data_IF_631437876721
#
_entry.id   IF_631437876721
#
_cell.length_a   1.000
_cell.length_b   1.000
_cell.length_c   1.000
_cell.angle_alpha   90.00
_cell.angle_beta   90.00
_cell.angle_gamma   90.00
#
_symmetry.space_group_name_H-M   'P 1'
#
loop_
_entity.id
_entity.type
_entity.pdbx_description
1 polymer ?
#
# COMPACT_ATOMS: atom_id res chain seq x y z
N UNK A 1 -13.28 -15.91 6.03
CA UNK A 1 -12.22 -15.63 5.05
C UNK A 1 -11.19 -15.02 6.53
N UNK A 2 -9.63 -15.47 6.22
CA UNK A 2 -8.49 -15.20 7.62
C UNK A 2 -8.71 -14.15 8.19
N UNK A 3 -8.62 -12.85 7.47
CA UNK A 3 -9.14 -11.98 8.04
C UNK A 3 -10.44 -11.75 8.81
N UNK A 4 -11.39 -12.39 8.90
CA UNK A 4 -12.57 -12.81 9.75
C UNK A 4 -12.11 -13.48 11.14
N UNK A 5 -10.93 -13.88 10.89
CA UNK A 5 -10.39 -14.62 12.57
C UNK A 5 -9.79 -13.51 13.26
N UNK A 6 -9.22 -12.63 12.88
CA UNK A 6 -8.43 -11.67 13.45
C UNK A 6 -9.51 -10.58 14.73
N UNK A 7 -9.32 -10.46 15.64
CA UNK A 7 -9.73 -9.76 16.37
C UNK A 7 -9.48 -8.19 16.00
N UNK A 8 -10.75 -6.77 16.55
CA UNK A 8 -10.35 -5.63 15.62
C UNK A 8 -9.13 -5.11 15.76
N UNK A 9 -8.51 -5.02 17.07
CA UNK A 9 -7.01 -4.41 17.25
C UNK A 9 -5.77 -5.35 16.15
N UNK A 10 -6.41 -6.73 15.86
CA UNK A 10 -5.38 -7.19 15.34
C UNK A 10 -5.28 -6.59 13.82
N UNK A 11 -6.85 -6.52 13.21
CA UNK A 11 -7.07 -5.72 11.91
C UNK A 11 -6.32 -4.77 11.77
N UNK A 12 -6.68 -4.03 12.95
CA UNK A 12 -6.19 -2.40 12.92
C UNK A 12 -4.48 -2.32 13.08
N UNK A 13 -4.06 -3.19 13.92
CA UNK A 13 -2.41 -3.17 13.28
C UNK A 13 -2.24 -3.38 12.20
N UNK A 14 -2.67 -5.15 11.46
CA UNK A 14 -2.59 -4.84 9.77
C UNK A 14 -2.66 -4.11 9.26
N UNK A 15 -3.95 -3.23 9.08
CA UNK A 15 -3.93 -2.35 8.39
C UNK A 15 -2.87 -1.33 8.55
N UNK A 16 -2.28 -0.55 9.24
CA UNK A 16 -0.96 0.02 9.58
C UNK A 16 -0.11 -0.67 8.68
N UNK A 17 0.03 -2.05 8.83
CA UNK A 17 1.45 -2.57 8.07
C UNK A 17 1.43 -2.75 6.26
N UNK A 18 -0.15 -2.60 6.27
CA UNK A 18 -0.51 -2.90 5.08
C UNK A 18 -0.51 -1.63 4.12
N UNK A 19 -1.10 -0.38 4.89
CA UNK A 19 -0.64 1.10 4.66
C UNK A 19 0.48 1.63 4.51
N UNK A 20 1.88 1.01 5.48
CA UNK A 20 3.15 1.31 4.99
C UNK A 20 3.56 0.33 4.04
N UNK A 21 3.28 -1.04 3.48
CA UNK A 21 3.35 -1.45 2.57
C UNK A 21 3.27 -0.45 1.37
N UNK A 22 2.03 -0.25 1.05
CA UNK A 22 1.61 0.64 -0.28
C UNK A 22 2.65 1.51 -0.17
N UNK A 23 3.28 2.40 0.41
CA UNK A 23 4.18 3.47 0.37
C UNK A 23 5.63 2.99 0.52
N UNK A 24 6.08 1.82 1.17
CA UNK A 24 7.29 1.21 0.56
C UNK A 24 7.37 0.72 -0.54
N UNK A 25 6.21 0.42 -1.85
CA UNK A 25 7.05 0.40 -2.97
C UNK A 25 7.84 1.32 -3.81
N UNK A 26 7.73 2.68 -3.78
CA UNK A 26 8.53 3.80 -3.70
C UNK A 26 9.42 3.58 -3.51
N UNK A 27 10.04 2.95 -2.22
CA UNK A 27 11.44 2.85 -1.93
C UNK A 27 11.98 1.76 -2.57
N UNK A 28 11.18 0.71 -3.04
CA UNK A 28 12.06 0.06 -4.50
C UNK A 28 12.32 0.33 -5.51
N UNK A 29 10.82 0.76 -5.80
CA UNK A 29 10.70 0.82 -7.44
C UNK A 29 11.65 1.77 -8.18
N UNK A 30 11.62 3.17 -7.11
CA UNK A 30 12.29 4.27 -7.54
C UNK A 30 13.64 4.56 -7.90
N UNK A 31 14.55 3.73 -7.07
CA UNK A 31 16.01 3.75 -6.77
C UNK A 31 16.35 2.49 -7.83
N UNK A 32 15.69 1.21 -8.44
CA UNK A 32 15.53 0.96 -9.79
C UNK A 32 15.22 1.31 -10.72
N UNK A 33 14.43 2.48 -11.03
CA UNK A 33 14.26 3.53 -11.98
C UNK A 33 15.62 3.94 -12.14
N UNK A 34 15.56 5.08 -11.22
CA UNK A 34 16.81 5.75 -10.76
C UNK A 34 18.43 5.01 -11.71
N UNK A 35 18.02 3.85 -11.40
CA UNK A 35 19.68 3.01 -12.07
C UNK A 35 19.73 3.29 -13.50
N UNK A 36 20.75 4.11 -13.55
CA UNK A 36 21.26 4.38 -15.00
C UNK A 36 20.10 5.78 -15.68
N UNK A 37 19.39 6.42 -15.06
CA UNK A 37 18.14 7.54 -15.53
C UNK A 37 18.83 8.90 -14.58
N UNK A 38 17.89 9.65 -14.85
CA UNK A 38 18.29 11.07 -14.05
C UNK A 38 17.37 11.23 -12.72
N UNK A 39 17.52 12.23 -11.98
CA UNK A 39 16.69 12.01 -11.19
C UNK A 39 14.94 12.31 -11.22
N UNK A 40 15.47 13.57 -12.44
CA UNK A 40 13.95 14.15 -12.89
C UNK A 40 13.31 13.11 -13.55
N UNK A 41 13.42 12.39 -14.01
CA UNK A 41 13.25 11.13 -15.21
C UNK A 41 12.40 10.09 -14.17
N UNK A 42 12.83 10.31 -12.61
CA UNK A 42 12.60 8.93 -11.49
C UNK A 42 11.41 10.04 -10.80
N UNK A 43 11.52 11.35 -10.75
CA UNK A 43 10.41 12.03 -10.21
C UNK A 43 9.04 12.11 -11.34
N UNK A 44 9.04 12.14 -12.58
CA UNK A 44 8.22 12.14 -13.47
C UNK A 44 7.33 10.90 -13.47
N UNK A 45 7.64 9.38 -13.27
CA UNK A 45 7.31 8.35 -13.03
C UNK A 45 6.26 8.37 -11.69
N UNK A 46 7.00 8.60 -10.73
CA UNK A 46 6.59 9.23 -9.57
C UNK A 46 5.10 9.94 -9.40
N UNK A 47 5.49 11.01 -10.33
CA UNK A 47 4.36 11.89 -10.33
C UNK A 47 2.99 11.13 -10.98
N UNK A 48 3.56 10.53 -12.66
CA UNK A 48 2.22 9.81 -13.16
C UNK A 48 2.23 8.50 -12.45
N UNK A 49 2.68 7.77 -11.98
CA UNK A 49 2.02 6.48 -11.35
C UNK A 49 0.93 6.98 -9.88
N UNK A 50 1.10 8.13 -9.08
CA UNK A 50 0.25 8.60 -8.32
C UNK A 50 -0.86 9.34 -8.78
N UNK A 51 -0.97 9.93 -9.69
CA UNK A 51 -1.52 11.16 -10.59
C UNK A 51 -2.56 10.14 -11.50
N UNK A 52 -1.95 8.44 -12.04
CA UNK A 52 -2.91 7.73 -12.36
C UNK A 52 -3.41 6.48 -11.46
N UNK A 53 -3.00 6.41 -10.32
CA UNK A 53 -3.81 5.54 -9.74
C UNK A 53 -4.95 6.05 -8.12
N UNK A 54 -4.31 7.41 -7.50
CA UNK A 54 -4.73 7.85 -6.53
C UNK A 54 -6.28 8.44 -6.98
N UNK A 55 -7.01 8.62 -8.08
CA UNK A 55 -8.25 8.92 -8.48
C UNK A 55 -8.85 7.70 -8.21
N UNK A 56 -8.39 6.56 -8.85
CA UNK A 56 -9.52 5.57 -9.15
C UNK A 56 -9.56 5.23 -7.45
N UNK A 57 -8.54 4.93 -7.04
CA UNK A 57 -8.73 4.06 -5.58
C UNK A 57 -9.59 4.97 -4.10
N UNK A 58 -9.06 6.60 -4.28
CA UNK A 58 -10.08 7.29 -3.29
C UNK A 58 -11.48 6.89 -3.88
N UNK A 59 -11.55 6.98 -4.83
CA UNK A 59 -13.32 6.75 -5.74
C UNK A 59 -13.74 5.29 -5.50
N UNK A 60 -12.52 4.31 -5.19
CA UNK A 60 -13.03 2.83 -4.74
C UNK A 60 -13.26 2.58 -3.01
N UNK A 61 -12.67 3.80 -2.22
CA UNK A 61 -12.43 3.85 -0.98
C UNK A 61 -13.75 4.43 -0.42
N UNK A 62 -14.01 5.35 -1.02
CA UNK A 62 -15.31 6.42 -0.74
C UNK A 62 -16.74 5.45 -0.85
N UNK A 63 -16.32 4.49 -1.95
CA UNK A 63 -17.86 3.77 -1.98
C UNK A 63 -17.64 2.49 -1.43
N UNK A 64 -16.95 1.93 -0.64
CA UNK A 64 -16.86 0.98 -0.13
C UNK A 64 -16.76 1.24 1.76
N UNK A 65 -16.58 2.56 2.00
CA UNK A 65 -17.03 2.41 3.14
C UNK A 65 -17.84 4.06 3.68
N UNK A 66 -18.59 4.41 2.47
CA UNK A 66 -19.98 5.21 2.45
C UNK A 66 -19.94 6.50 2.75
N UNK A 67 -18.58 7.18 2.57
CA UNK A 67 -18.78 8.54 2.54
C UNK A 67 -18.83 9.40 1.62
N UNK A 68 -18.96 9.06 0.18
CA UNK A 68 -19.12 10.21 -1.00
C UNK A 68 -18.35 10.95 -1.01
N UNK A 69 -18.83 11.86 -1.81
CA UNK A 69 -17.94 12.75 -2.38
C UNK A 69 -18.39 14.19 -2.37
N UNK A 70 -17.41 15.32 -2.63
CA UNK A 70 -18.73 17.06 -3.13
C UNK A 70 -17.30 17.73 -1.81
N UNK A 71 -16.68 17.54 -1.05
CA UNK A 71 -16.71 18.31 0.14
C UNK A 71 -15.05 18.27 0.90
N UNK A 72 -14.17 19.15 1.08
CA UNK A 72 -13.18 18.99 1.46
C UNK A 72 -13.26 18.16 2.92
N UNK A 73 -14.26 17.30 3.98
CA UNK A 73 -14.22 16.46 4.88
C UNK A 73 -13.74 15.14 4.21
N UNK A 74 -14.65 15.18 2.96
CA UNK A 74 -14.52 13.81 2.17
C UNK A 74 -13.01 13.56 1.57
N UNK A 75 -12.57 14.92 1.30
CA UNK A 75 -10.90 14.77 0.92
C UNK A 75 -10.21 14.02 2.02
N UNK A 76 -10.66 14.58 3.26
CA UNK A 76 -9.54 14.43 4.29
C UNK A 76 -9.58 12.69 4.94
N UNK A 77 -11.55 12.51 4.38
CA UNK A 77 -11.20 11.19 4.76
C UNK A 77 -10.66 10.44 3.93
N UNK A 78 -10.74 10.72 2.64
CA UNK A 78 -9.60 9.94 1.82
C UNK A 78 -8.18 9.78 2.18
N UNK A 79 -7.55 11.05 3.03
CA UNK A 79 -6.68 10.52 3.14
C UNK A 79 -5.77 9.88 4.31
N UNK A 80 -7.12 10.46 5.12
CA UNK A 80 -6.49 9.15 6.42
C UNK A 80 -6.82 7.55 5.69
N UNK A 81 -6.99 7.04 4.99
CA UNK A 81 -7.62 5.88 4.45
C UNK A 81 -6.50 5.55 2.94
N UNK A 82 -5.40 5.90 2.65
CA UNK A 82 -4.56 6.37 1.63
C UNK A 82 -3.21 5.72 1.96
N UNK A 83 -2.73 4.50 1.06
CA UNK A 83 -1.28 4.50 0.96
C UNK A 83 -0.02 5.18 0.93
N UNK A 84 -0.19 6.26 0.84
CA UNK A 84 0.37 7.60 0.32
C UNK A 84 0.08 8.63 2.11
N UNK A 85 -0.27 8.07 2.46
CA UNK A 85 -0.70 8.43 3.95
C UNK A 85 -0.58 7.42 5.21
N UNK A 86 0.44 6.64 5.33
CA UNK A 86 0.32 5.36 6.32
C UNK A 86 0.56 5.92 8.21
N UNK A 87 -0.52 5.49 8.13
CA UNK A 87 -0.80 6.32 9.68
C UNK A 87 0.62 6.19 10.42
N UNK A 88 1.13 7.59 11.61
CA UNK A 88 2.40 7.56 12.64
C UNK A 88 2.94 7.77 11.84
N UNK A 89 3.63 7.06 10.52
CA UNK A 89 4.92 7.14 9.56
C UNK A 89 4.46 8.73 8.74
N UNK A 90 3.33 8.41 8.32
CA UNK A 90 2.60 9.95 7.45
C UNK A 90 1.64 10.49 8.43
N UNK A 91 2.06 11.30 9.64
CA UNK A 91 1.64 11.61 10.51
C UNK A 91 0.66 12.65 10.39
N UNK A 92 -0.49 12.45 9.22
CA UNK A 92 -1.65 13.72 8.87
C UNK A 92 -2.06 14.16 9.76
N UNK A 93 -2.31 15.60 10.06
CA UNK A 93 -3.48 16.16 10.98
C UNK A 93 -3.96 17.05 10.45
N UNK A 94 -4.92 17.29 10.71
CA UNK A 94 -6.42 17.86 9.70
C UNK A 94 -7.01 18.80 10.50
N UNK A 95 -7.64 19.75 9.93
CA UNK A 95 -8.65 20.46 10.11
C UNK A 95 -9.83 21.16 8.92
N UNK A 96 -11.12 20.90 9.75
CA UNK A 96 -11.86 21.38 8.16
C UNK A 96 -12.43 22.95 9.07
N UNK A 97 -12.36 23.65 7.88
CA UNK A 97 -13.24 24.80 8.41
C UNK A 97 -14.42 25.19 8.15
N UNK A 98 -14.85 24.71 7.01
CA UNK A 98 -16.12 24.47 5.84
C UNK A 98 -16.53 23.50 5.13
N UNK A 99 -16.87 23.58 4.05
CA UNK A 99 -17.26 22.37 3.30
C UNK A 99 -16.28 22.36 1.72
N UNK A 100 -15.81 23.68 2.21
CA UNK A 100 -14.81 24.17 0.77
C UNK A 100 -13.54 24.31 1.09
N UNK A 101 -13.35 24.52 2.45
CA UNK A 101 -12.15 25.22 3.30
C UNK A 101 -11.28 24.59 4.32
N UNK A 102 -10.38 23.51 4.31
CA UNK A 102 -9.92 23.15 5.06
C UNK A 102 -8.40 22.78 4.94
N UNK A 103 -7.83 22.22 5.97
CA UNK A 103 -6.15 22.20 6.14
C UNK A 103 -5.47 20.87 7.06
N UNK A 104 -4.05 20.69 6.09
CA UNK A 104 -3.31 19.33 6.81
C UNK A 104 -2.17 19.68 6.98
N UNK A 105 -1.35 18.93 7.75
CA UNK A 105 0.42 19.42 8.20
C UNK A 105 0.79 18.50 8.56
N UNK A 106 1.44 17.66 8.34
CA UNK A 106 2.14 16.79 8.37
C UNK A 106 3.25 16.91 10.34
N UNK A 107 2.83 16.75 11.18
CA UNK A 107 3.42 16.40 12.78
C UNK A 107 4.91 15.10 12.49
N UNK A 108 4.67 14.59 11.87
CA UNK A 108 5.54 13.63 11.51
C UNK A 108 5.58 13.10 10.04
N UNK A 109 6.62 13.36 8.89
CA UNK A 109 6.91 13.15 7.79
C UNK A 109 7.99 11.82 7.51
N UNK A 110 7.69 10.59 7.60
CA UNK A 110 8.74 9.68 6.90
C UNK A 110 9.62 9.47 5.66
N UNK A 111 8.43 9.73 4.86
CA UNK A 111 8.93 10.43 3.89
C UNK A 111 9.98 11.36 3.47
N UNK A 112 9.37 12.61 3.71
CA UNK A 112 10.72 13.48 4.11
C UNK A 112 11.97 13.28 4.60
N UNK A 113 11.84 12.59 5.87
CA UNK A 113 12.69 11.96 6.80
C UNK A 113 14.17 11.35 6.02
N UNK A 114 13.53 10.06 5.02
CA UNK A 114 13.90 9.56 3.98
C UNK A 114 15.28 10.12 2.91
N UNK A 115 14.31 11.62 2.74
CA UNK A 115 15.26 12.24 1.40
C UNK A 115 15.96 13.38 2.27
N UNK A 116 15.68 14.02 3.29
CA UNK A 116 16.40 14.95 3.83
C UNK A 116 18.41 15.06 3.67
N UNK A 117 18.65 13.53 3.86
CA UNK A 117 19.89 13.51 4.01
C UNK A 117 20.57 13.29 3.21
N UNK A 118 19.93 13.11 1.79
CA UNK A 118 20.13 12.97 0.37
C UNK A 118 20.43 14.45 -0.16
N UNK A 119 20.02 15.48 0.64
CA UNK A 119 19.65 17.08 0.21
C UNK A 119 19.22 17.84 -0.38
N UNK A 120 19.00 18.57 -0.58
CA UNK A 120 18.04 19.84 -0.77
C UNK A 120 17.51 19.46 -1.95
N UNK A 121 18.03 18.98 -3.03
CA UNK A 121 17.56 18.66 -4.28
C UNK A 121 16.84 17.53 -4.28
N UNK A 122 16.76 16.65 -3.46
CA UNK A 122 16.05 15.35 -2.92
C UNK A 122 14.54 15.82 -2.82
N UNK A 123 15.03 16.98 -1.74
CA UNK A 123 13.50 17.33 -0.80
C UNK A 123 12.85 18.27 -1.91
N UNK A 124 13.11 18.81 -2.60
CA UNK A 124 12.42 19.74 -3.72
C UNK A 124 11.67 18.64 -4.63
N UNK A 125 12.67 17.72 -5.17
CA UNK A 125 12.04 16.39 -5.77
C UNK A 125 10.57 15.94 -5.13
N UNK A 126 11.13 15.67 -3.74
CA UNK A 126 9.57 15.05 -3.35
C UNK A 126 8.68 15.93 -3.20
N UNK A 127 9.33 17.27 -2.31
CA UNK A 127 8.00 18.28 -1.31
C UNK A 127 7.29 19.07 -2.03
N UNK A 128 8.12 18.83 -3.45
CA UNK A 128 7.66 20.35 -4.28
C UNK A 128 7.42 19.68 -5.84
N UNK A 129 7.76 18.98 -6.43
CA UNK A 129 7.93 18.21 -7.77
C UNK A 129 6.63 17.26 -8.09
N UNK A 130 6.42 16.57 -7.01
CA UNK A 130 6.17 15.90 -6.92
C UNK A 130 4.56 15.69 -5.83
N UNK A 131 4.42 16.26 -4.95
CA UNK A 131 3.63 16.25 -4.26
C UNK A 131 2.62 17.55 -4.93
N UNK A 132 3.11 18.67 -5.43
CA UNK A 132 1.85 19.53 -5.93
C UNK A 132 0.90 19.10 -6.78
N UNK A 133 1.41 18.23 -7.35
CA UNK A 133 0.21 17.55 -8.74
C UNK A 133 -0.33 16.18 -7.93
N UNK A 134 0.10 15.35 -7.38
CA UNK A 134 -0.49 14.46 -6.66
C UNK A 134 -1.01 14.37 -5.51
N UNK A 135 -1.24 15.58 -4.46
CA UNK A 135 -1.77 16.24 -3.82
C UNK A 135 -3.41 16.47 -4.69
N UNK A 136 -3.56 17.37 -5.91
CA UNK A 136 -4.30 17.75 -6.82
C UNK A 136 -5.03 16.78 -6.93
N UNK A 137 -4.48 15.68 -7.73
CA UNK A 137 -4.99 13.96 -7.85
C UNK A 137 -5.59 13.44 -7.24
N UNK A 138 -5.02 13.25 -5.74
CA UNK A 138 -5.86 12.50 -4.56
C UNK A 138 -7.32 13.26 -4.31
N UNK A 139 -7.23 14.90 -4.47
CA UNK A 139 -8.39 15.65 -4.23
C UNK A 139 -9.38 15.65 -4.89
N UNK A 140 -9.12 15.90 -6.43
CA UNK A 140 -9.66 15.49 -7.75
C UNK A 140 -11.13 14.46 -7.42
N UNK A 141 -10.37 13.25 -7.53
CA UNK A 141 -11.40 11.84 -6.69
C UNK A 141 -12.44 12.40 -6.31
N UNK A 142 -12.57 13.44 -5.14
CA UNK A 142 -13.65 13.83 -4.30
C UNK A 142 -14.52 15.29 -5.13
N UNK A 143 -13.34 16.17 -5.62
CA UNK A 143 -14.18 17.18 -6.35
C UNK A 143 -13.41 17.63 -7.20
N UNK A 144 -13.62 17.47 -8.44
CA UNK A 144 -12.46 18.07 -9.38
C UNK A 144 -11.93 19.70 -9.79
N UNK A 145 -12.66 20.49 -8.94
CA UNK A 145 -12.38 22.06 -8.52
C UNK A 145 -11.38 22.12 -7.10
N UNK A 146 -11.19 20.93 -5.95
CA UNK A 146 -10.49 20.95 -5.18
C UNK A 146 -8.38 21.59 -6.09
N UNK A 147 -8.05 22.28 -5.09
CA UNK A 147 -6.65 22.64 -5.08
C UNK A 147 -6.24 22.46 -3.72
N UNK A 148 -4.89 21.74 -3.75
CA UNK A 148 -4.00 21.67 -2.27
C UNK A 148 -2.95 22.41 -2.60
N UNK A 149 -3.01 23.61 -1.71
CA UNK A 149 -1.65 24.50 -2.01
C UNK A 149 -1.02 24.84 -0.79
N UNK A 150 0.06 25.02 -1.30
CA UNK A 150 1.43 24.81 0.61
C UNK A 150 1.36 25.88 1.36
N UNK A 151 1.22 26.14 2.68
CA UNK A 151 1.31 27.26 3.28
C UNK A 151 3.31 27.60 3.98
N UNK A 152 3.52 26.17 3.99
CA UNK A 152 5.26 26.08 4.21
C UNK A 152 5.35 24.46 4.25
N UNK A 153 6.29 24.59 3.41
CA UNK A 153 6.81 23.10 3.00
C UNK A 153 8.26 23.04 3.37
N UNK A 154 9.05 21.91 3.39
CA UNK A 154 10.60 21.60 3.13
C UNK A 154 11.10 22.06 2.21
N UNK A 155 12.42 23.09 2.06
CA UNK A 155 13.39 22.22 3.33
C UNK A 155 12.74 23.34 4.62
N UNK A 156 13.29 22.09 5.93
CA UNK A 156 12.80 23.13 6.66
C UNK A 156 13.92 23.83 7.31
N UNK A 157 13.37 25.70 7.61
CA UNK A 157 13.99 26.45 8.42
C UNK A 157 12.83 27.03 9.30
N UNK A 158 13.70 27.06 10.83
CA UNK A 158 15.20 25.94 10.64
C UNK A 158 15.18 24.73 10.31
N UNK A 159 15.92 23.95 10.86
CA UNK A 159 16.34 22.66 10.27
C UNK A 159 15.56 21.76 11.25
N UNK A 160 14.87 21.84 11.98
CA UNK A 160 13.96 21.18 13.22
C UNK A 160 12.29 21.53 13.54
N UNK A 161 11.70 22.72 12.42
CA UNK A 161 10.63 23.28 12.15
C UNK A 161 9.49 22.31 12.14
N UNK A 162 8.44 22.20 12.93
CA UNK A 162 7.25 21.50 13.62
C UNK A 162 6.21 22.55 13.54
N UNK A 163 5.47 21.86 12.49
CA UNK A 163 5.07 20.86 12.02
C UNK A 163 6.12 20.39 10.50
N UNK A 164 6.70 19.35 9.96
CA UNK A 164 7.54 19.65 8.75
C UNK A 164 6.97 19.96 7.36
N UNK A 165 5.39 20.12 7.36
CA UNK A 165 4.74 20.52 6.24
C UNK A 165 3.70 21.39 6.87
N UNK A 166 2.79 22.08 6.10
CA UNK A 166 1.75 22.51 6.12
C UNK A 166 0.36 23.05 5.10
N UNK A 167 -0.77 22.89 4.96
CA UNK A 167 -1.15 22.85 3.29
C UNK A 167 -2.53 23.51 3.85
N UNK A 168 -3.08 23.99 2.71
CA UNK A 168 -4.68 24.51 2.74
C UNK A 168 -5.22 23.31 1.16
N UNK A 169 -6.61 22.87 1.83
CA UNK A 169 -7.14 22.71 0.59
C UNK A 169 -8.73 23.46 0.72
N UNK A 170 -8.76 24.30 -1.01
CA UNK A 170 -10.02 24.86 -1.31
C UNK A 170 -10.62 24.23 -2.26
N UNK A 171 -11.49 24.19 -2.16
CA UNK A 171 -13.16 24.19 -3.50
C UNK A 171 -13.60 25.39 -3.58
N UNK A 172 -13.02 25.80 -4.80
CA UNK A 172 -13.96 27.18 -5.64
C UNK A 172 -14.40 27.06 -6.77
N UNK A 173 -15.97 26.74 -7.56
CA UNK A 173 -16.18 27.11 -8.40
C UNK A 173 -15.53 27.87 -9.59
N UNK A 174 -15.08 28.92 -8.89
CA UNK A 174 -14.47 29.60 -10.30
C UNK A 174 -12.96 28.58 -10.23
N UNK A 175 -12.32 28.05 -9.79
CA UNK A 175 -11.03 27.48 -10.27
C UNK A 175 -11.40 26.60 -11.61
N UNK A 176 -10.26 26.43 -12.41
CA UNK A 176 -10.33 25.00 -13.84
C UNK A 176 -10.97 23.89 -12.86
N UNK A 177 -11.52 22.78 -13.59
CA UNK A 177 -11.14 21.10 -12.93
C UNK A 177 -9.42 21.18 -13.53
N UNK A 178 -8.94 20.37 -12.22
CA UNK A 178 -7.73 19.65 -12.02
C UNK A 178 -7.49 18.62 -13.53
N UNK A 179 -6.63 19.03 -14.48
CA UNK A 179 -6.77 17.68 -15.49
C UNK A 179 -5.99 16.39 -15.33
N UNK A 180 -7.50 15.55 -15.59
CA UNK A 180 -6.71 13.91 -15.66
C UNK A 180 -5.49 13.46 -15.75
N UNK A 181 -4.36 12.98 -15.18
CA UNK A 181 -3.49 12.37 -15.84
C UNK A 181 -3.60 11.58 -17.28
N UNK A 182 -3.15 11.48 -18.44
CA UNK A 182 -3.68 10.34 -19.44
C UNK A 182 -3.35 8.73 -19.41
N UNK A 183 -2.75 8.39 -17.86
CA UNK A 183 -2.46 7.52 -17.51
C UNK A 183 -3.64 6.42 -16.73
N UNK A 184 -4.47 7.72 -16.24
CA UNK A 184 -5.64 7.35 -15.57
C UNK A 184 -6.09 6.33 -15.80
N UNK A 185 -6.55 6.76 -16.99
CA UNK A 185 -7.46 5.84 -18.23
C UNK A 185 -7.01 4.55 -18.69
N UNK A 186 -5.69 4.44 -18.44
CA UNK A 186 -5.26 3.11 -18.90
C UNK A 186 -5.50 1.92 -17.27
N UNK A 187 -5.13 2.64 -16.25
CA UNK A 187 -5.08 1.97 -14.99
C UNK A 187 -6.72 1.79 -14.64
N UNK A 188 -7.50 2.55 -14.86
CA UNK A 188 -9.39 2.55 -14.51
C UNK A 188 -9.59 0.88 -15.34
N UNK A 189 -8.87 0.73 -16.87
CA UNK A 189 -9.44 -0.56 -17.21
C UNK A 189 -9.26 -1.44 -16.97
N UNK A 190 -8.20 -2.12 -16.18
CA UNK A 190 -7.39 -2.98 -15.52
C UNK A 190 -8.45 -3.53 -14.37
N UNK A 191 -8.79 -5.00 -14.80
CA UNK A 191 -9.38 -5.75 -13.70
C UNK A 191 -9.50 -4.99 -12.16
N UNK A 192 -8.08 -5.20 -11.60
CA UNK A 192 -7.99 -4.62 -10.16
C UNK A 192 -9.17 -3.63 -10.16
N UNK A 193 -9.08 -2.52 -11.17
CA UNK A 193 -9.76 -1.04 -11.12
C UNK A 193 -11.51 -1.68 -10.87
N UNK A 194 -11.84 -2.68 -11.32
CA UNK A 194 -13.42 -3.64 -10.84
C UNK A 194 -13.47 -4.73 -10.37
N UNK A 195 -12.64 -4.94 -9.87
CA UNK A 195 -13.07 -5.78 -8.38
C UNK A 195 -13.94 -5.63 -7.37
N UNK A 196 -14.30 -6.60 -6.82
CA UNK A 196 -15.41 -6.74 -6.12
C UNK A 196 -14.61 -6.46 -4.71
N UNK A 197 -14.99 -6.03 -3.96
CA UNK A 197 -14.40 -6.47 -2.11
C UNK A 197 -15.22 -7.46 -1.52
N UNK A 198 -15.19 -8.21 -0.90
CA UNK A 198 -15.73 -9.36 -0.05
C UNK A 198 -16.37 -8.72 1.45
N UNK A 199 -17.47 -8.62 1.13
CA UNK A 199 -18.13 -8.49 2.52
C UNK A 199 -18.00 -9.37 3.44
N UNK A 200 -17.45 -9.45 4.65
CA UNK A 200 -17.72 -10.29 5.91
C UNK A 200 -19.17 -10.12 6.17
N UNK A 201 -19.39 -11.73 7.00
CA UNK A 201 -21.04 -12.31 7.12
C UNK A 201 -21.36 -10.78 8.10
N UNK A 202 -22.14 -10.75 8.66
CA UNK A 202 -22.46 -9.77 9.97
C UNK A 202 -22.16 -10.29 11.36
N UNK A 203 -22.35 -11.84 11.12
CA UNK A 203 -22.25 -12.47 12.69
C UNK A 203 -21.02 -13.52 12.01
N UNK A 204 -20.20 -13.95 12.15
CA UNK A 204 -19.09 -15.11 12.02
C UNK A 204 -19.95 -15.97 13.49
N UNK A 205 -20.27 -17.30 12.48
CA UNK A 205 -20.45 -18.48 13.66
C UNK A 205 -19.17 -18.86 14.89
N UNK A 206 -19.14 -18.55 16.10
CA UNK A 206 -18.62 -18.76 17.30
C UNK A 206 -17.12 -17.72 17.61
N UNK A 207 -17.41 -16.55 17.32
CA UNK A 207 -16.73 -15.67 17.29
C UNK A 207 -17.54 -14.70 18.18
N UNK A 208 -17.50 -13.76 19.36
CA UNK A 208 -18.26 -12.97 20.00
C UNK A 208 -18.14 -12.07 19.22
N UNK A 209 -19.10 -11.22 18.54
CA UNK A 209 -18.93 -10.30 17.45
C UNK A 209 -18.57 -9.01 18.60
N UNK A 210 -17.05 -8.69 18.74
CA UNK A 210 -16.63 -7.60 19.18
C UNK A 210 -17.30 -6.23 19.25
N UNK A 211 -18.03 -5.69 19.80
CA UNK A 211 -19.15 -4.72 19.86
C UNK A 211 -18.50 -3.10 19.55
N UNK A 212 -18.26 -2.26 19.03
CA UNK A 212 -18.43 -1.07 19.04
C UNK A 212 -17.44 -1.11 17.37
N UNK A 213 -17.08 0.09 17.50
CA UNK A 213 -16.69 0.94 16.08
C UNK A 213 -17.54 1.26 14.99
N UNK A 214 -17.10 2.31 14.15
CA UNK A 214 -18.36 2.47 12.62
C UNK A 214 -18.13 1.19 11.96
N UNK A 215 -19.54 1.42 11.65
CA UNK A 215 -19.64 -0.01 10.40
C UNK A 215 -19.54 0.46 9.18
N UNK A 216 -18.95 1.81 8.96
CA UNK A 216 -18.49 2.80 7.50
C UNK A 216 -17.77 3.88 8.17
N UNK A 217 -17.68 4.52 6.93
CA UNK A 217 -17.23 5.95 7.33
C UNK A 217 -18.39 7.35 6.66
N UNK A 218 -19.79 6.96 7.28
CA UNK A 218 -20.72 8.32 6.27
C UNK A 218 -20.90 9.16 7.32
N UNK A 219 -20.46 8.72 8.40
CA UNK A 219 -20.59 10.12 9.69
C UNK A 219 -19.46 11.03 9.30
N UNK A 220 -19.83 12.31 10.45
CA UNK A 220 -18.97 13.38 10.56
C UNK A 220 -17.31 13.15 10.30
N UNK A 221 -16.32 13.72 9.94
CA UNK A 221 -15.47 13.88 9.52
C UNK A 221 -14.66 13.44 11.10
N UNK A 222 -13.95 13.08 11.43
CA UNK A 222 -12.61 12.80 12.49
C UNK A 222 -11.67 12.85 12.42
N UNK A 223 -10.73 14.35 13.13
CA UNK A 223 -9.48 14.59 12.49
C UNK A 223 -8.68 13.80 13.32
N UNK A 224 -9.02 13.25 14.63
CA UNK A 224 -8.75 12.03 15.29
C UNK A 224 -8.94 10.48 14.94
N UNK A 225 -9.22 10.16 13.98
CA UNK A 225 -9.26 8.96 13.36
C UNK A 225 -8.73 7.89 13.32
N UNK A 226 -8.67 6.85 14.04
CA UNK A 226 -7.56 5.67 13.93
C UNK A 226 -8.26 4.45 13.10
N UNK A 227 -7.53 3.46 12.80
CA UNK A 227 -7.97 2.38 12.38
C UNK A 227 -9.17 1.70 13.98
N UNK A 228 -8.99 1.69 14.49
CA UNK A 228 -9.56 1.30 15.98
C UNK A 228 -10.80 1.74 15.86
N UNK A 229 -11.48 2.73 15.38
CA UNK A 229 -12.58 3.60 15.37
C UNK A 229 -13.68 2.71 14.27
N UNK A 230 -12.99 1.84 13.27
CA UNK A 230 -13.77 1.10 12.35
C UNK A 230 -14.19 -0.27 13.29
N UNK A 231 -15.53 0.01 12.72
CA UNK A 231 -16.12 -1.92 13.39
C UNK A 231 -14.92 -3.17 12.86
N UNK A 232 -15.29 -4.15 13.20
CA UNK A 232 -14.68 -5.73 13.00
C UNK A 232 -15.00 -5.74 11.03
N UNK A 233 -16.23 -5.54 10.60
CA UNK A 233 -16.53 -5.94 9.46
C UNK A 233 -15.93 -4.43 8.38
N UNK A 234 -15.98 -3.00 9.00
CA UNK A 234 -15.66 -1.97 8.22
C UNK A 234 -13.63 -2.19 8.03
N UNK A 235 -13.05 -2.32 9.23
CA UNK A 235 -11.72 -2.75 8.72
C UNK A 235 -11.23 -4.33 8.01
N UNK A 236 -12.06 -5.00 7.87
CA UNK A 236 -11.83 -6.20 6.51
C UNK A 236 -12.04 -5.41 5.81
N UNK A 237 -13.10 -4.43 5.02
CA UNK A 237 -13.20 -3.89 4.22
C UNK A 237 -12.15 -2.79 3.72
N UNK A 238 -11.89 -2.43 4.61
CA UNK A 238 -11.05 -1.20 4.61
C UNK A 238 -9.53 -1.87 4.30
N UNK A 239 -9.04 -2.97 4.57
CA UNK A 239 -8.01 -3.97 4.73
C UNK A 239 -8.23 -4.31 3.33
N UNK A 240 -8.76 -4.73 2.53
CA UNK A 240 -8.79 -4.83 1.19
C UNK A 240 -9.11 -3.77 0.35
N UNK A 241 -9.51 -2.84 0.63
CA UNK A 241 -9.43 -1.44 -0.14
C UNK A 241 -8.16 -1.01 -0.21
N UNK A 242 -7.33 -1.35 1.08
CA UNK A 242 -5.82 -0.93 0.85
C UNK A 242 -5.00 -1.71 -0.02
N UNK A 243 -4.89 -2.83 0.26
CA UNK A 243 -4.81 -4.05 -0.94
C UNK A 243 -4.90 -3.53 -2.33
N UNK A 244 -6.32 -3.28 -2.73
CA UNK A 244 -6.21 -3.01 -4.07
C UNK A 244 -5.95 -1.40 -4.35
N UNK A 245 -5.67 -1.08 -3.41
CA UNK A 245 -4.42 0.61 -3.66
C UNK A 245 -3.46 -0.14 -4.03
N UNK A 246 -2.62 -0.86 -3.44
CA UNK A 246 -1.33 -1.03 -3.45
C UNK A 246 -1.08 -2.21 -4.98
N UNK A 247 -2.22 -2.65 -5.41
CA UNK A 247 -2.17 -3.10 -7.27
C UNK A 247 -2.39 -1.86 -7.37
N UNK A 248 -3.00 -1.10 -7.35
CA UNK A 248 -2.87 0.06 -8.46
C UNK A 248 -2.01 0.71 -8.70
N UNK A 249 -1.59 0.81 -7.87
CA UNK A 249 -0.19 1.76 -7.64
C UNK A 249 1.14 1.42 -8.44
N UNK A 250 1.25 -0.48 -8.04
CA UNK A 250 2.26 -1.27 -9.00
C UNK A 250 2.20 -1.08 -10.44
N UNK A 251 0.71 -0.90 -10.85
CA UNK A 251 -0.23 -1.18 -12.17
C UNK A 251 0.73 -0.06 -12.95
N UNK A 252 -0.30 1.49 -11.79
CA UNK A 252 0.38 2.79 -12.59
C UNK A 252 1.76 2.70 -12.83
N UNK A 253 3.06 2.50 -11.53
CA UNK A 253 3.78 2.37 -12.08
C UNK A 253 4.49 1.87 -12.91
N UNK A 254 4.22 0.50 -13.50
CA UNK A 254 4.47 -0.17 -14.72
C UNK A 254 3.44 -0.05 -15.83
N UNK A 255 2.97 1.21 -15.94
CA UNK A 255 2.75 1.48 -17.03
C UNK A 255 2.89 2.75 -17.35
N UNK A 256 3.77 3.68 -16.18
CA UNK A 256 4.52 4.82 -16.45
C UNK A 256 5.95 4.09 -16.83
N UNK A 257 6.67 3.30 -16.69
CA UNK A 257 7.76 2.93 -16.79
C UNK A 257 7.76 1.96 -18.34
N UNK A 258 6.57 1.41 -18.80
CA UNK A 258 6.44 1.17 -19.99
C UNK A 258 5.97 2.31 -20.91
N UNK A 259 5.28 3.05 -20.91
CA UNK A 259 4.95 3.94 -21.84
C UNK A 259 6.67 4.65 -22.04
N UNK A 260 7.36 5.07 -20.87
CA UNK A 260 8.54 6.00 -21.52
C UNK A 260 9.59 5.06 -21.91
N UNK A 261 10.06 3.70 -21.18
CA UNK A 261 11.31 2.82 -21.56
C UNK A 261 10.54 1.81 -22.16
N UNK A 262 9.36 1.31 -22.62
CA UNK A 262 8.91 0.13 -22.94
C UNK A 262 8.73 -0.54 -21.91
N UNK A 263 7.66 -2.01 -22.74
CA UNK A 263 6.89 -3.24 -21.63
C UNK A 263 8.13 -3.86 -21.46
N UNK A 264 9.32 -4.33 -22.37
CA UNK A 264 10.34 -4.81 -21.90
C UNK A 264 11.15 -4.84 -20.53
N UNK A 265 11.11 -3.45 -20.52
CA UNK A 265 11.78 -2.65 -19.12
C UNK A 265 10.55 -2.81 -17.96
N UNK A 266 9.60 -2.51 -18.28
CA UNK A 266 8.93 -2.58 -16.97
C UNK A 266 8.60 -3.83 -16.93
N UNK A 267 8.47 -4.85 -17.22
CA UNK A 267 8.45 -6.70 -17.47
C UNK A 267 9.93 -7.21 -16.53
N UNK A 268 10.96 -6.87 -16.56
CA UNK A 268 12.14 -6.67 -16.08
C UNK A 268 12.51 -6.25 -14.41
N UNK A 269 11.53 -5.11 -14.48
CA UNK A 269 11.77 -4.00 -12.91
C UNK A 269 10.74 -5.27 -11.74
N UNK A 270 9.13 -5.67 -12.96
CA UNK A 270 8.50 -5.83 -11.66
C UNK A 270 8.64 -7.34 -11.09
N UNK A 271 9.43 -8.19 -10.98
CA UNK A 271 10.01 -8.74 -10.33
C UNK A 271 11.08 -8.75 -9.26
N UNK A 272 11.96 -7.58 -9.44
CA UNK A 272 12.29 -6.76 -8.21
C UNK A 272 11.61 -6.07 -7.47
N UNK A 273 10.98 -5.23 -8.10
CA UNK A 273 10.11 -4.59 -6.74
C UNK A 273 9.25 -5.49 -6.02
N UNK A 274 8.58 -6.66 -7.04
CA UNK A 274 7.78 -7.46 -6.67
C UNK A 274 8.87 -8.65 -4.84
N UNK A 275 9.85 -8.70 -5.34
CA UNK A 275 10.86 -9.61 -4.32
C UNK A 275 10.99 -8.54 -3.07
N UNK A 276 11.93 -7.39 -3.42
CA UNK A 276 12.56 -6.54 -2.28
C UNK A 276 10.83 -6.09 -1.53
N UNK A 277 9.40 -5.51 -2.16
CA UNK A 277 8.53 -5.51 -1.18
C UNK A 277 7.64 -6.90 -0.60
N UNK A 278 8.06 -7.72 -1.00
CA UNK A 278 7.49 -8.84 -0.62
C UNK A 278 7.96 -9.20 0.58
N UNK A 279 9.10 -9.58 0.34
CA UNK A 279 10.60 -9.64 1.08
C UNK A 279 10.14 -8.58 2.80
N UNK A 280 10.07 -7.62 2.50
CA UNK A 280 10.30 -6.30 3.60
C UNK A 280 9.06 -6.48 4.25
N UNK A 281 7.75 -6.63 3.85
CA UNK A 281 6.50 -6.71 4.28
C UNK A 281 6.34 -7.68 4.80
N UNK A 282 6.84 -9.08 4.63
CA UNK A 282 6.57 -10.33 5.47
C UNK A 282 7.77 -10.07 6.58
N UNK A 283 8.94 -9.60 6.63
CA UNK A 283 9.82 -9.08 7.45
C UNK A 283 9.08 -8.37 8.97
N UNK A 284 7.92 -7.48 8.47
CA UNK A 284 7.19 -6.74 8.77
C UNK A 284 5.86 -7.51 9.81
N UNK A 285 5.43 -7.99 9.30
CA UNK A 285 4.40 -8.83 9.39
C UNK A 285 4.86 -10.04 10.67
N UNK A 286 5.44 -10.43 10.42
CA UNK A 286 6.27 -11.26 11.52
C UNK A 286 5.79 -10.89 13.34
N UNK A 287 6.36 -9.70 13.19
CA UNK A 287 6.33 -9.66 14.40
C UNK A 287 4.78 -8.74 15.14
N UNK A 288 4.35 -8.31 13.61
CA UNK A 288 3.29 -7.64 13.89
C UNK A 288 2.01 -8.72 14.13
N UNK A 289 2.33 -10.00 13.75
CA UNK A 289 0.94 -10.98 13.52
C UNK A 289 1.68 -11.61 14.77
N UNK A 290 2.33 -11.55 15.37
CA UNK A 290 3.05 -12.17 17.10
C UNK A 290 3.51 -13.86 16.48
N UNK A 291 4.20 -14.12 15.41
CA UNK A 291 4.59 -14.93 14.76
C UNK A 291 6.04 -15.55 15.58
N UNK A 292 5.66 -16.31 16.67
CA UNK A 292 6.89 -16.85 17.35
C UNK A 292 7.47 -18.04 16.86
N UNK A 293 7.09 -18.63 16.38
CA UNK A 293 7.30 -20.33 15.73
C UNK A 293 8.09 -19.93 14.38
N UNK A 294 8.80 -20.57 13.98
CA UNK A 294 9.66 -21.08 12.93
C UNK A 294 9.12 -22.53 12.05
N UNK A 295 8.00 -22.49 11.74
CA UNK A 295 7.21 -23.85 11.18
C UNK A 295 6.25 -23.28 10.15
N UNK A 296 5.66 -24.31 9.14
CA UNK A 296 4.41 -24.61 8.23
C UNK A 296 3.59 -23.36 8.45
N UNK A 297 3.03 -23.85 10.09
CA UNK A 297 1.64 -22.72 10.40
C UNK A 297 2.31 -21.31 10.28
N UNK A 298 3.61 -21.11 10.64
CA UNK A 298 3.95 -19.50 10.41
C UNK A 298 4.03 -19.07 8.92
N UNK A 299 4.63 -20.08 8.19
CA UNK A 299 4.58 -19.86 6.82
C UNK A 299 3.08 -19.35 6.30
N UNK A 300 1.92 -20.12 6.46
CA UNK A 300 1.00 -19.91 6.01
C UNK A 300 0.37 -18.92 6.57
N UNK A 301 0.02 -18.97 7.91
CA UNK A 301 -0.31 -17.74 8.32
C UNK A 301 0.31 -16.33 7.64
N UNK A 302 1.80 -16.24 7.42
CA UNK A 302 2.12 -14.96 6.85
C UNK A 302 1.60 -14.89 4.72
N UNK A 303 1.65 -15.75 4.58
CA UNK A 303 1.42 -16.06 2.99
C UNK A 303 -0.17 -15.74 3.05
N UNK A 304 -1.13 -16.08 4.04
CA UNK A 304 -2.23 -16.00 4.48
C UNK A 304 -2.74 -14.52 4.53
N UNK A 305 -2.38 -13.69 4.96
CA UNK A 305 -2.16 -12.45 5.17
C UNK A 305 -1.33 -11.22 4.60
N UNK A 306 -0.47 -11.79 3.89
CA UNK A 306 0.17 -10.62 2.79
C UNK A 306 -0.61 -10.04 1.82
N UNK A 307 -0.69 -8.60 2.26
CA UNK A 307 -1.60 -8.21 1.06
C UNK A 307 -1.33 -8.14 -0.09
N UNK A 308 -0.33 -8.72 -0.87
CA UNK A 308 -0.20 -9.05 -2.21
C UNK A 308 -1.20 -10.27 -2.89
N UNK A 309 -1.61 -10.56 -1.84
CA UNK A 309 -2.60 -12.06 -2.36
C UNK A 309 -4.10 -11.12 -1.33
N UNK A 310 -4.06 -10.34 -1.41
CA UNK A 310 -5.66 -9.49 -1.31
C UNK A 310 -6.41 -8.54 -2.42
N UNK A 311 -7.44 -8.68 -2.75
CA UNK A 311 -8.57 -9.48 -2.18
C UNK A 311 -8.78 -10.77 -2.70
N UNK A 312 -9.12 -11.64 -1.99
CA UNK A 312 -9.31 -12.94 -2.48
C UNK A 312 -10.25 -12.99 -4.04
N UNK A 313 -10.90 -12.06 -4.01
CA UNK A 313 -11.93 -11.77 -5.34
C UNK A 313 -11.05 -11.26 -6.68
N UNK A 314 -9.80 -11.11 -6.40
CA UNK A 314 -8.57 -10.78 -7.14
C UNK A 314 -7.62 -11.37 -7.33
N UNK A 315 -7.25 -12.30 -6.11
CA UNK A 315 -6.28 -13.19 -6.03
C UNK A 315 -6.95 -14.42 -5.38
N UNK A 316 -6.97 -15.40 -6.05
CA UNK A 316 -7.90 -16.81 -5.52
C UNK A 316 -6.18 -17.58 -4.92
N UNK A 317 -6.12 -17.22 -3.67
CA UNK A 317 -4.73 -18.14 -2.99
C UNK A 317 -5.45 -19.21 -2.41
N UNK A 318 -4.90 -20.31 -2.37
CA UNK A 318 -5.25 -21.74 -1.49
C UNK A 318 -3.66 -22.20 -0.89
N UNK A 319 -4.22 -22.21 0.56
CA UNK A 319 -2.92 -22.57 1.80
C UNK A 319 -3.46 -23.62 2.58
N UNK A 320 -2.73 -24.91 2.32
CA UNK A 320 -2.71 -25.90 3.28
C UNK A 320 -0.92 -26.22 4.24
N UNK A 321 -1.55 -26.45 5.15
CA UNK A 321 -0.14 -26.97 5.59
C UNK A 321 -0.41 -28.32 6.08
N UNK A 322 0.97 -28.99 5.26
CA UNK A 322 1.11 -30.38 5.19
C UNK A 322 1.65 -31.07 6.28
N UNK A 323 2.96 -30.53 6.89
CA UNK A 323 2.89 -30.93 8.39
C UNK A 323 4.10 -29.62 8.76
N UNK A 324 4.72 -29.86 9.55
CA UNK A 324 5.36 -29.10 10.40
C UNK A 324 6.51 -27.96 9.90
N UNK A 325 7.04 -28.67 8.63
CA UNK A 325 8.44 -28.22 7.91
C UNK A 325 7.32 -27.80 6.28
N UNK A 326 6.43 -27.98 6.18
CA UNK A 326 6.15 -27.76 4.77
C UNK A 326 4.53 -26.97 4.73
N UNK A 327 4.80 -26.03 3.59
CA UNK A 327 3.10 -25.60 3.50
C UNK A 327 3.41 -25.32 1.58
N UNK A 328 2.26 -26.01 1.36
CA UNK A 328 1.47 -26.06 -0.20
C UNK A 328 0.71 -24.86 -0.12
N UNK A 329 0.89 -23.90 -1.28
CA UNK A 329 0.01 -22.78 -1.34
C UNK A 329 -0.09 -23.33 -3.07
N UNK A 330 -0.96 -22.39 -3.92
CA UNK A 330 -1.52 -22.73 -5.10
C UNK A 330 -2.42 -21.14 -5.29
N UNK A 331 -2.47 -20.73 -6.62
CA UNK A 331 -3.20 -19.66 -7.33
C UNK A 331 -4.08 -20.38 -8.00
N UNK A 332 -5.50 -20.09 -7.83
CA UNK A 332 -6.64 -20.92 -8.95
C UNK A 332 -6.81 -19.81 -9.86
N UNK A 333 -7.85 -20.32 -10.76
CA UNK A 333 -7.94 -19.17 -11.74
C UNK A 333 -8.57 -17.75 -11.15
N UNK A 334 -8.22 -16.66 -11.45
CA UNK A 334 -8.43 -15.75 -10.92
C UNK A 334 -8.02 -14.39 -11.59
N UNK A 335 -8.61 -13.38 -11.37
CA UNK A 335 -8.79 -11.96 -12.34
C UNK A 335 -6.70 -11.55 -12.12
N UNK A 336 -6.62 -11.08 -11.27
CA UNK A 336 -4.79 -10.98 -11.49
C UNK A 336 -3.82 -11.88 -12.53
N UNK A 337 -4.53 -13.19 -12.49
CA UNK A 337 -3.30 -13.70 -14.30
C UNK A 337 -4.40 -13.44 -15.27
N UNK A 338 -5.44 -12.79 -15.49
CA UNK A 338 -6.20 -12.36 -16.67
C UNK A 338 -5.60 -10.93 -16.94
N UNK A 339 -5.24 -10.47 -16.80
CA UNK A 339 -4.67 -8.76 -17.12
C UNK A 339 -3.54 -9.01 -17.86
N UNK A 340 -4.16 -8.18 -19.25
CA UNK A 340 -4.13 -8.25 -20.48
C UNK A 340 -1.87 -7.99 -20.82
N UNK A 341 -1.84 -7.22 -20.22
CA UNK A 341 -0.68 -6.60 -19.75
C UNK A 341 0.44 -7.18 -19.01
N UNK A 342 0.13 -7.81 -18.50
CA UNK A 342 1.05 -8.64 -17.54
C UNK A 342 1.80 -7.95 -15.76
N UNK A 343 1.15 -6.31 -15.90
CA UNK A 343 1.73 -5.53 -15.02
C UNK A 343 0.79 -6.21 -13.39
N UNK A 344 1.58 -6.96 -13.20
CA UNK A 344 0.38 -7.37 -12.09
C UNK A 344 2.10 -7.77 -10.98
N UNK A 345 1.61 -8.29 -9.83
CA UNK A 345 2.97 -9.07 -9.27
C UNK A 345 3.56 -10.28 -9.51
N UNK A 346 1.89 -11.51 -10.18
CA UNK A 346 1.99 -12.55 -10.52
C UNK A 346 2.83 -13.11 -11.82
N UNK A 347 2.94 -11.70 -12.96
CA UNK A 347 3.22 -11.77 -14.41
C UNK A 347 4.11 -12.63 -14.31
N UNK A 348 5.47 -12.94 -13.50
CA UNK A 348 6.75 -13.86 -13.72
C UNK A 348 6.55 -14.77 -13.20
N UNK A 349 5.45 -15.24 -12.49
CA UNK A 349 5.38 -16.67 -12.10
C UNK A 349 5.72 -17.82 -12.47
N UNK A 350 6.70 -18.94 -12.19
CA UNK A 350 7.30 -19.72 -12.83
C UNK A 350 8.52 -19.53 -13.52
N UNK A 351 9.59 -18.27 -12.52
CA UNK A 351 10.50 -17.44 -13.45
C UNK A 351 11.10 -16.76 -12.21
N UNK A 352 11.31 -15.29 -13.00
CA UNK A 352 12.07 -14.62 -11.68
C UNK A 352 10.93 -14.31 -10.80
N UNK A 353 9.53 -14.03 -10.95
CA UNK A 353 8.89 -13.73 -9.66
C UNK A 353 8.99 -14.83 -8.62
N UNK A 354 9.72 -15.90 -9.03
CA UNK A 354 9.10 -17.17 -7.76
C UNK A 354 10.27 -16.60 -6.13
N UNK A 355 11.32 -15.48 -6.98
CA UNK A 355 12.21 -15.18 -5.55
C UNK A 355 11.51 -14.55 -4.32
N UNK A 356 10.13 -13.91 -5.17
CA UNK A 356 9.05 -12.74 -4.20
C UNK A 356 8.76 -13.61 -2.91
N UNK A 357 8.15 -15.07 -3.40
CA UNK A 357 7.56 -16.19 -2.99
C UNK A 357 8.70 -16.48 -1.66
N UNK A 358 10.09 -17.04 -2.06
CA UNK A 358 11.06 -17.41 -1.49
C UNK A 358 11.34 -16.22 -0.62
N UNK A 359 10.97 -14.92 -0.58
CA UNK A 359 11.62 -13.91 0.11
C UNK A 359 10.68 -13.51 1.37
N UNK A 360 9.43 -14.12 1.06
CA UNK A 360 7.98 -13.96 2.00
C UNK A 360 8.37 -15.17 3.12
N UNK A 361 8.70 -15.95 2.57
CA UNK A 361 8.77 -17.52 3.72
C UNK A 361 9.89 -17.38 4.91
N UNK A 362 11.33 -16.66 3.78
CA UNK A 362 12.37 -16.56 3.99
C UNK A 362 11.85 -15.39 5.68
N UNK A 363 11.32 -14.76 5.80
CA UNK A 363 10.92 -13.84 6.79
C UNK A 363 10.78 -14.82 7.75
N UNK A 364 10.51 -16.25 7.86
CA UNK A 364 9.68 -16.73 8.91
C UNK A 364 10.79 -17.89 8.81
N UNK A 365 11.59 -18.79 8.14
CA UNK A 365 12.92 -19.28 8.55
C UNK A 365 14.01 -18.84 7.32
N UNK A 366 15.26 -18.21 7.25
CA UNK A 366 16.07 -17.98 6.14
C UNK A 366 16.58 -19.29 5.52
N UNK A 367 16.14 -20.95 6.05
CA UNK A 367 16.20 -21.82 5.40
C UNK A 367 15.33 -22.41 4.58
N UNK A 368 14.02 -21.83 4.46
CA UNK A 368 12.94 -22.22 4.07
C UNK A 368 12.79 -21.72 2.25
N UNK A 369 12.84 -22.65 1.53
CA UNK A 369 12.48 -22.44 -0.17
C UNK A 369 11.05 -22.64 -0.93
N UNK A 370 10.81 -22.35 -1.53
CA UNK A 370 9.63 -22.51 -2.30
C UNK A 370 10.19 -23.21 -3.94
N UNK A 371 8.97 -24.38 -4.10
CA UNK A 371 9.52 -25.24 -5.17
C UNK A 371 8.10 -25.41 -5.70
N UNK A 372 8.13 -25.21 -7.04
CA UNK A 372 7.06 -25.28 -8.35
C UNK A 372 6.75 -26.92 -8.20
N UNK A 373 5.75 -27.32 -7.72
CA UNK A 373 5.24 -28.42 -7.60
C UNK A 373 3.64 -28.72 -8.70
N UNK A 374 3.24 -30.32 -8.92
CA UNK A 374 2.23 -30.71 -9.65
C UNK A 374 0.89 -29.59 -8.95
N UNK A 375 -0.06 -29.18 -10.44
CA UNK A 375 -0.79 -28.35 -9.63
C UNK A 375 -2.18 -29.27 -9.88
N UNK A 376 -2.90 -29.19 -9.02
CA UNK A 376 -4.11 -30.55 -8.80
C UNK A 376 -5.54 -29.23 -8.91
N UNK A 377 -6.70 -30.40 -9.93
CA UNK A 377 -7.84 -29.17 -10.08
C UNK A 377 -7.73 -28.19 -10.98
N UNK A 378 -7.83 -27.10 -10.58
CA UNK A 378 -8.27 -25.86 -11.61
C UNK A 378 -6.84 -24.96 -11.50
N UNK A 379 -6.03 -25.33 -10.98
CA UNK A 379 -5.08 -24.33 -10.31
C UNK A 379 -3.84 -24.15 -11.52
N UNK A 380 -3.48 -22.64 -11.04
CA UNK A 380 -2.82 -22.02 -12.19
C UNK A 380 -1.52 -22.45 -11.81
N UNK A 381 -1.15 -22.02 -10.32
CA UNK A 381 0.54 -22.20 -10.10
C UNK A 381 0.47 -23.10 -9.07
N UNK A 382 1.30 -23.66 -8.42
CA UNK A 382 1.25 -24.31 -7.41
C UNK A 382 2.76 -24.72 -6.43
N UNK A 383 3.13 -24.36 -5.69
CA UNK A 383 4.32 -23.99 -4.50
C UNK A 383 4.07 -25.06 -3.63
N UNK A 384 5.13 -25.99 -3.23
CA UNK A 384 5.31 -26.13 -2.02
C UNK A 384 6.61 -25.11 -1.01
N UNK A 385 6.19 -24.53 -0.18
CA UNK A 385 7.56 -24.21 0.72
C UNK A 385 7.84 -25.02 1.76
N UNK A 386 9.40 -25.30 1.93
CA UNK A 386 9.87 -26.25 2.75
C UNK A 386 11.04 -25.51 3.50
N UNK A 387 11.10 -25.69 4.96
CA UNK A 387 11.97 -25.52 6.04
C UNK A 387 12.94 -26.46 5.75
N UNK A 388 14.35 -26.52 5.27
CA UNK A 388 15.06 -27.41 5.59
C UNK A 388 16.19 -27.03 6.62
N UNK A 389 16.52 -27.77 7.69
CA UNK A 389 17.38 -27.78 8.75
C UNK A 389 18.44 -27.79 8.23
N UNK A 390 18.66 -28.84 7.08
CA UNK A 390 20.05 -28.90 6.80
C UNK A 390 20.72 -28.30 5.92
N UNK A 391 20.27 -26.81 5.42
CA UNK A 391 19.94 -26.23 4.04
C UNK A 391 20.66 -24.91 4.91
N UNK A 392 21.96 -24.20 3.79
CA UNK A 392 22.56 -23.18 4.34
C UNK A 392 21.60 -22.24 4.39
N UNK A 393 21.33 -20.99 5.85
CA UNK A 393 20.68 -20.17 5.35
C UNK A 393 21.15 -19.04 4.25
N UNK A 394 19.75 -18.64 3.32
CA UNK A 394 19.85 -17.78 2.19
C UNK A 394 20.22 -16.51 2.95
N UNK A 395 20.44 -15.56 1.77
CA UNK A 395 21.26 -14.06 1.89
C UNK A 395 19.87 -13.61 1.50
N UNK A 396 19.52 -12.66 2.75
CA UNK A 396 18.89 -11.81 2.08
C UNK A 396 18.64 -11.41 1.00
N UNK A 397 17.85 -10.89 -0.24
CA UNK A 397 17.71 -10.89 -1.17
C UNK A 397 18.24 -8.98 -1.15
N UNK A 398 18.94 -8.74 -2.44
CA UNK A 398 19.29 -6.81 -2.66
C UNK A 398 18.21 -6.35 -2.54
N UNK A 399 17.41 -6.60 -3.13
CA UNK A 399 15.95 -5.89 -3.33
C UNK A 399 15.46 -5.13 -2.09
N UNK A 400 15.36 -6.16 -0.82
CA UNK A 400 15.44 -5.68 0.42
C UNK A 400 15.43 -4.50 0.84
N UNK A 401 17.53 -4.92 0.78
CA UNK A 401 17.85 -3.88 1.30
C UNK A 401 17.44 -2.17 0.57
N UNK A 402 16.77 -2.28 -0.57
CA UNK A 402 16.72 -1.25 -0.79
C UNK A 402 15.77 -0.46 -0.24
N UNK A 403 14.53 -1.33 0.28
CA UNK A 403 12.93 -0.75 1.15
C UNK A 403 14.28 -0.52 2.78
N UNK A 404 14.90 -1.46 3.30
CA UNK A 404 15.67 -0.83 4.36
C UNK A 404 16.29 0.91 4.39
N UNK A 405 16.78 1.77 3.42
CA UNK A 405 17.22 2.72 3.47
C UNK A 405 15.97 3.80 4.04
N UNK A 406 14.63 3.64 3.60
CA UNK A 406 13.34 3.55 4.60
C UNK A 406 13.69 3.88 5.68
N UNK A 407 13.35 4.98 6.74
CA UNK A 407 12.66 4.64 7.76
C UNK A 407 11.58 3.57 8.41
N UNK A 408 11.01 3.68 7.42
CA UNK A 408 9.44 2.70 7.12
C UNK A 408 9.92 1.51 7.40
N UNK A 409 10.92 0.99 7.11
CA UNK A 409 11.09 -0.50 6.99
C UNK A 409 11.27 -0.86 8.54
N UNK A 410 11.81 -0.36 9.57
CA UNK A 410 12.01 -0.47 10.88
C UNK A 410 11.49 0.49 12.10
N UNK A 411 10.29 1.08 11.26
CA UNK A 411 9.22 1.90 11.79
C UNK A 411 8.03 0.96 12.72
N UNK A 412 8.08 1.88 14.17
CA UNK A 412 7.07 1.03 14.75
C UNK A 412 6.16 1.84 15.26
N UNK A 413 4.71 1.76 14.92
CA UNK A 413 3.43 2.43 15.64
C UNK A 413 3.66 2.67 16.65
N UNK A 414 3.13 3.69 17.09
CA UNK A 414 2.71 4.32 18.07
C UNK A 414 1.94 5.56 18.62
N UNK A 415 1.12 5.67 19.40
CA UNK A 415 -0.23 6.44 19.56
C UNK A 415 0.81 7.89 19.07
N UNK A 416 -0.17 8.63 18.72
CA UNK A 416 -0.61 10.07 18.45
C UNK A 416 -0.21 10.75 19.47
N UNK A 417 1.06 11.97 19.09
CA UNK A 417 1.67 12.85 20.31
C UNK A 417 0.67 14.20 19.57
N UNK A 418 0.04 15.34 21.03
CA UNK A 418 -0.50 15.97 20.41
C UNK A 418 1.12 17.14 19.98
N UNK A 419 0.17 17.66 18.97
CA UNK A 419 1.43 18.68 17.96
C UNK A 419 0.43 19.88 18.32
N UNK A 420 1.05 20.94 18.55
CA UNK A 420 0.51 22.60 18.23
C UNK A 420 1.16 22.94 16.93
N UNK A 421 0.02 23.76 16.36
CA UNK A 421 0.24 24.54 15.23
C UNK A 421 0.08 26.41 15.98
N UNK A 422 1.27 26.86 15.79
CA UNK A 422 1.27 28.20 16.21
C UNK A 422 1.07 28.81 15.01
#
# INVERSE_FOLDING_TARGET
>A
MELDTLSRAQLAALGREWLLHGHLQDRIGMPLVHTGRTREEMQEIAIEEWMAASPVYSRRTQRALCFGNGDVPRILKNIQLDIGAPHHFMDFRCRVEDGDHGEFWLAHCGALLDVEPLGDDYVHGMCHAIEDPTFDATAVATNPRAQVRPVHRPPRVPAGREPHCHWTITIDPGFEPVEAHPYLAIVEQAKIAGVSIDEPPVALPGTAAEPGGWDDYSGDFDPDFELEDLSHRALVIALQGIAVQSHLLLRAFAVSVSKRYGEATALALLPQVFTGLAGMTAQRLVPALEIETRDGAAMARLLRLHPMFWPRTYVDLRVDVVDEATVRFALGPCPVLEEADGFTWFAQLGGAGDRALDAIVQAVDQRAACHAVARRGDERFAYEAVIDPSATPAKEAPEIALAKISGGATFVFTPRRPVRVD
#
